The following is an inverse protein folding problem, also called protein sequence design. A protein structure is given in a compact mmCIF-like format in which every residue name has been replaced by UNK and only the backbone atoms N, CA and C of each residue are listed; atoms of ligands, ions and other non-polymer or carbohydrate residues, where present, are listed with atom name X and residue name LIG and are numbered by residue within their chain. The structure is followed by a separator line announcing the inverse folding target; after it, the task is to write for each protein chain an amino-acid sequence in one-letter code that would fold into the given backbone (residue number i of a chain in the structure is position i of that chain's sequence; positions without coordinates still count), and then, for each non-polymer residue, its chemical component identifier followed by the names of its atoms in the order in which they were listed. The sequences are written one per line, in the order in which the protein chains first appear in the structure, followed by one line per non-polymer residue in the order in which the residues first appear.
data_IF_686241687448
#
_entry.id   IF_686241687448
#
_cell.length_a   1.000
_cell.length_b   1.000
_cell.length_c   1.000
_cell.angle_alpha   90.00
_cell.angle_beta   90.00
_cell.angle_gamma   90.00
#
_symmetry.space_group_name_H-M   'P 1'
#
loop_
_entity.id
_entity.type
_entity.pdbx_description
1 polymer ?
#
# COMPACT_ATOMS: atom_id res chain seq x y z
N UNK A 1 9.07 -10.11 -22.26
CA UNK A 1 7.90 -9.22 -21.49
C UNK A 1 8.63 -10.11 -19.97
N UNK A 2 8.80 -9.56 -18.80
CA UNK A 2 9.15 -10.53 -17.75
C UNK A 2 8.24 -11.11 -17.01
N UNK A 3 7.70 -12.17 -17.03
CA UNK A 3 6.89 -12.73 -16.29
C UNK A 3 6.26 -13.01 -14.64
N UNK A 4 7.70 -11.68 -14.24
CA UNK A 4 7.88 -11.62 -12.49
C UNK A 4 6.78 -12.61 -11.94
N UNK A 5 6.06 -12.36 -11.09
CA UNK A 5 5.89 -13.28 -9.98
C UNK A 5 4.33 -13.82 -10.61
N UNK A 6 3.81 -14.06 -11.75
CA UNK A 6 2.82 -14.32 -12.38
C UNK A 6 2.45 -16.27 -12.06
N UNK A 7 3.52 -16.62 -12.60
CA UNK A 7 3.61 -18.16 -12.31
C UNK A 7 3.60 -18.84 -10.90
N UNK A 8 3.48 -17.86 -9.90
CA UNK A 8 4.00 -18.90 -8.36
C UNK A 8 2.25 -17.87 -8.16
N UNK A 9 1.68 -16.70 -8.60
CA UNK A 9 0.32 -16.31 -8.57
C UNK A 9 -0.26 -17.47 -8.98
N UNK A 10 -0.42 -18.25 -10.15
CA UNK A 10 -1.29 -18.88 -10.48
C UNK A 10 -1.33 -20.04 -10.12
N UNK A 11 -0.27 -20.54 -9.43
CA UNK A 11 0.39 -22.11 -8.41
C UNK A 11 -0.40 -21.93 -7.25
N UNK A 12 -0.62 -20.37 -6.73
CA UNK A 12 -1.47 -20.20 -5.33
C UNK A 12 -2.63 -20.23 -5.23
N UNK A 13 -3.25 -20.40 -6.78
CA UNK A 13 -4.82 -20.37 -6.17
C UNK A 13 -5.57 -21.86 -6.84
N UNK A 14 -6.20 -22.09 -6.28
CA UNK A 14 -7.11 -23.50 -6.79
C UNK A 14 -7.42 -23.20 -8.16
N UNK A 15 -7.40 -24.21 -9.46
CA UNK A 15 -7.94 -23.60 -10.29
C UNK A 15 -9.73 -23.65 -10.78
N UNK A 16 -9.76 -22.43 -10.81
CA UNK A 16 -11.30 -21.64 -11.31
C UNK A 16 -11.52 -21.35 -12.25
N UNK A 17 -12.45 -21.36 -13.45
CA UNK A 17 -13.08 -20.40 -14.28
C UNK A 17 -13.35 -19.24 -13.60
N UNK A 18 -13.76 -19.16 -12.32
CA UNK A 18 -14.22 -17.65 -11.85
C UNK A 18 -12.74 -16.79 -11.72
N UNK A 19 -11.58 -17.47 -11.75
CA UNK A 19 -10.34 -16.36 -11.64
C UNK A 19 -9.95 -16.09 -12.81
N UNK A 20 -9.63 -15.08 -13.03
CA UNK A 20 -8.80 -14.37 -14.24
C UNK A 20 -7.48 -13.56 -13.67
N UNK A 21 -6.84 -13.49 -14.22
CA UNK A 21 -4.81 -12.95 -14.24
C UNK A 21 -4.56 -12.39 -14.94
N UNK A 22 -4.79 -11.23 -14.89
CA UNK A 22 -4.78 -10.51 -15.75
C UNK A 22 -2.92 -9.56 -15.82
N UNK A 23 -2.39 -9.73 -16.68
CA UNK A 23 -0.68 -9.13 -16.38
C UNK A 23 -0.96 -7.94 -16.56
N UNK A 24 0.12 -7.10 -15.66
CA UNK A 24 0.07 -5.77 -16.15
C UNK A 24 1.76 -5.93 -16.22
N UNK A 25 1.67 -5.14 -17.36
CA UNK A 25 3.99 -4.16 -17.47
C UNK A 25 4.21 -4.09 -16.25
N UNK A 26 4.86 -3.87 -15.56
CA UNK A 26 5.61 -3.16 -14.33
C UNK A 26 5.22 -1.87 -14.59
N UNK A 27 5.11 -1.10 -13.80
CA UNK A 27 5.09 0.50 -13.84
C UNK A 27 6.32 1.00 -14.30
N UNK A 28 6.49 1.23 -15.66
CA UNK A 28 7.83 1.97 -16.40
C UNK A 28 8.96 2.05 -15.47
N UNK A 29 9.73 0.72 -14.96
CA UNK A 29 10.62 0.67 -14.25
C UNK A 29 12.05 1.45 -14.53
N UNK A 30 12.28 1.84 -15.76
CA UNK A 30 13.46 2.40 -16.44
C UNK A 30 13.04 4.05 -16.38
N UNK A 31 11.86 4.54 -16.17
CA UNK A 31 11.90 6.18 -16.27
C UNK A 31 11.61 6.38 -14.83
N UNK A 32 12.03 5.41 -13.72
CA UNK A 32 11.77 5.99 -12.06
C UNK A 32 13.53 5.43 -11.77
N UNK A 33 14.18 5.07 -12.59
CA UNK A 33 15.38 4.34 -11.74
C UNK A 33 15.01 2.41 -11.28
N UNK A 34 14.11 1.79 -11.20
CA UNK A 34 13.90 0.56 -10.43
C UNK A 34 14.33 -0.19 -11.47
N UNK A 35 15.45 -1.19 -10.91
CA UNK A 35 15.27 -2.20 -11.79
C UNK A 35 14.53 -2.80 -12.41
N UNK A 36 15.00 -3.72 -13.52
CA UNK A 36 13.72 -4.28 -14.34
C UNK A 36 13.81 -5.48 -13.60
N UNK A 37 13.73 -6.09 -13.08
CA UNK A 37 14.25 -7.72 -12.28
C UNK A 37 13.45 -7.08 -10.87
N UNK A 38 12.72 -6.14 -10.35
CA UNK A 38 12.17 -6.10 -9.26
C UNK A 38 11.00 -6.48 -9.65
N UNK A 39 10.53 -7.33 -8.75
CA UNK A 39 8.76 -7.78 -8.95
C UNK A 39 8.47 -7.90 -7.47
N UNK A 40 9.11 -8.01 -6.35
CA UNK A 40 8.47 -8.06 -5.06
C UNK A 40 9.12 -7.25 -4.11
N UNK A 41 8.61 -6.69 -2.88
CA UNK A 41 8.86 -5.68 -2.24
C UNK A 41 10.10 -5.99 -1.11
N UNK A 42 10.40 -7.69 -1.26
CA UNK A 42 11.03 -8.34 -0.07
C UNK A 42 12.72 -7.80 -0.93
N UNK A 43 13.00 -7.80 -1.75
CA UNK A 43 14.15 -7.25 -2.68
C UNK A 43 14.66 -5.86 -2.48
N UNK A 44 13.55 -5.39 -1.99
CA UNK A 44 13.57 -3.50 -2.20
C UNK A 44 14.67 -2.67 -1.34
N UNK A 45 15.42 -1.87 -1.29
CA UNK A 45 15.99 -1.03 -0.30
C UNK A 45 14.43 0.01 -0.24
N UNK A 46 14.31 0.60 1.20
CA UNK A 46 13.69 1.81 1.27
C UNK A 46 13.08 2.79 0.25
N UNK A 47 14.58 3.06 -0.66
CA UNK A 47 14.51 4.30 -1.48
C UNK A 47 14.15 3.56 -2.74
N UNK A 48 13.90 2.32 -3.23
CA UNK A 48 13.42 1.48 -4.41
C UNK A 48 11.89 1.68 -4.17
N UNK A 49 11.51 1.39 -2.73
CA UNK A 49 10.19 0.84 -2.29
C UNK A 49 9.67 2.75 -2.28
N UNK A 50 9.98 3.48 -1.93
CA UNK A 50 9.55 4.73 -2.36
C UNK A 50 9.35 5.02 -3.85
N UNK A 51 10.29 4.79 -4.96
CA UNK A 51 10.52 4.55 -6.26
C UNK A 51 8.89 3.90 -6.95
N UNK A 52 8.84 2.77 -6.22
CA UNK A 52 7.89 1.81 -6.72
C UNK A 52 6.16 2.46 -6.44
N UNK A 53 6.10 3.30 -4.81
CA UNK A 53 5.07 4.39 -4.99
C UNK A 53 4.78 5.34 -5.66
N UNK A 54 5.30 5.71 -6.40
CA UNK A 54 5.69 6.74 -7.31
C UNK A 54 4.89 5.93 -8.53
N UNK A 55 5.33 4.84 -8.65
CA UNK A 55 5.20 4.24 -10.23
C UNK A 55 3.73 3.66 -10.17
N UNK A 56 3.69 3.05 -8.57
CA UNK A 56 2.19 2.50 -8.87
C UNK A 56 0.90 4.12 -8.92
N UNK A 57 1.10 5.20 -8.93
CA UNK A 57 0.32 6.45 -8.58
C UNK A 57 0.59 6.14 -10.36
N UNK A 58 1.12 6.38 -11.20
CA UNK A 58 1.30 6.62 -12.73
C UNK A 58 0.64 5.44 -13.48
N UNK A 59 0.26 4.42 -12.27
CA UNK A 59 -0.68 3.69 -13.26
C UNK A 59 -2.28 3.91 -13.08
N UNK A 60 -2.53 5.29 -12.93
CA UNK A 60 -4.11 5.38 -12.64
C UNK A 60 -4.29 5.55 -13.70
N UNK A 61 -3.91 5.83 -15.03
CA UNK A 61 -4.76 5.89 -16.13
C UNK A 61 -5.25 4.20 -16.91
N UNK A 62 -4.23 3.53 -16.69
CA UNK A 62 -4.13 2.17 -17.18
C UNK A 62 -4.91 1.13 -16.20
N UNK A 63 -5.41 1.68 -15.27
CA UNK A 63 -6.43 0.85 -14.09
C UNK A 63 -7.44 1.85 -14.11
N UNK A 64 -7.84 2.60 -14.50
CA UNK A 64 -9.15 3.87 -15.15
C UNK A 64 -9.06 2.76 -15.99
N UNK A 65 -8.89 2.82 -17.45
CA UNK A 65 -9.20 1.56 -18.44
C UNK A 65 -9.69 0.53 -18.49
N UNK A 66 -8.74 -0.17 -17.16
CA UNK A 66 -9.61 -1.52 -16.73
C UNK A 66 -10.38 -1.65 -16.50
N UNK A 67 -10.76 -0.53 -15.44
CA UNK A 67 -11.79 -0.81 -14.66
C UNK A 67 -13.26 -0.47 -15.31
N UNK A 68 -12.91 0.62 -16.01
CA UNK A 68 -14.16 0.78 -17.24
C UNK A 68 -14.53 -0.14 -18.14
N UNK A 69 -13.69 -0.66 -18.18
CA UNK A 69 -13.73 -2.28 -19.33
C UNK A 69 -14.46 -3.03 -18.19
N UNK A 70 -14.21 -3.42 -17.28
CA UNK A 70 -14.56 -4.70 -16.16
C UNK A 70 -16.00 -4.37 -15.50
N UNK A 71 -16.30 -2.90 -15.32
CA UNK A 71 -17.15 -2.76 -14.36
C UNK A 71 -17.49 -3.75 -13.08
N UNK A 72 -16.60 -4.36 -12.36
CA UNK A 72 -16.52 -4.91 -10.99
C UNK A 72 -17.83 -3.89 -9.86
N UNK A 73 -18.40 -4.83 -9.50
CA UNK A 73 -19.12 -4.63 -8.36
C UNK A 73 -17.80 -3.77 -7.39
N UNK A 74 -17.31 -4.40 -6.99
CA UNK A 74 -15.82 -3.96 -5.79
C UNK A 74 -14.68 -4.16 -6.09
N UNK A 75 -13.79 -3.20 -5.75
CA UNK A 75 -12.53 -3.23 -6.05
C UNK A 75 -12.02 -3.73 -4.65
N UNK A 76 -11.17 -4.95 -4.36
CA UNK A 76 -10.28 -5.33 -3.21
C UNK A 76 -8.74 -4.20 -3.38
N UNK A 77 -8.37 -3.56 -2.47
CA UNK A 77 -6.99 -3.17 -2.85
C UNK A 77 -6.43 -2.72 -1.44
N UNK A 78 -4.53 -2.42 -1.67
CA UNK A 78 -3.96 -2.47 -1.07
C UNK A 78 -3.99 -0.85 -0.04
N UNK A 79 -3.72 -0.83 1.06
CA UNK A 79 -3.48 0.69 1.64
C UNK A 79 -2.19 1.77 0.84
N UNK A 80 -1.79 1.20 -0.22
CA UNK A 80 -0.52 1.70 -1.25
C UNK A 80 -1.30 2.35 -2.20
N UNK A 81 -2.27 2.13 -2.75
CA UNK A 81 -3.43 2.60 -3.93
C UNK A 81 -4.30 3.92 -3.09
N UNK A 82 -3.77 4.46 -2.84
CA UNK A 82 -4.45 6.15 -1.87
C UNK A 82 -5.37 6.70 -3.11
N UNK A 83 -4.77 6.81 -4.23
CA UNK A 83 -6.08 7.30 -5.21
C UNK A 83 -7.20 6.73 -6.03
N UNK A 84 -7.19 4.42 -5.44
CA UNK A 84 -7.95 3.96 -6.11
C UNK A 84 -9.35 4.11 -5.85
N UNK A 85 -9.60 4.79 -4.12
CA UNK A 85 -10.95 5.05 -4.03
C UNK A 85 -11.87 5.89 -4.63
N UNK A 86 -10.89 7.42 -4.90
CA UNK A 86 -11.54 8.59 -5.75
C UNK A 86 -11.56 8.12 -7.18
N UNK A 87 -10.97 7.24 -7.58
CA UNK A 87 -11.12 6.70 -9.24
C UNK A 87 -12.07 5.67 -8.79
N UNK A 88 -12.45 5.04 -8.12
CA UNK A 88 -13.62 4.03 -8.80
C UNK A 88 -14.76 4.96 -7.77
N UNK A 89 -14.45 5.91 -7.02
CA UNK A 89 -15.83 6.87 -6.85
C UNK A 89 -16.27 7.36 -8.07
N UNK A 90 -15.37 7.94 -9.04
CA UNK A 90 -15.97 8.71 -10.59
C UNK A 90 -16.33 7.52 -11.34
N UNK A 91 -15.83 6.20 -11.48
CA UNK A 91 -16.47 4.95 -12.16
C UNK A 91 -18.35 4.18 -11.25
N UNK A 92 -18.29 5.13 -10.31
CA UNK A 92 -19.31 4.22 -9.44
C UNK A 92 -19.13 3.05 -9.28
N UNK A 93 -17.86 2.61 -8.58
CA UNK A 93 -17.50 1.38 -8.22
C UNK A 93 -16.98 1.72 -6.73
N UNK A 94 -17.55 0.46 -5.79
CA UNK A 94 -17.51 0.10 -4.70
C UNK A 94 -15.73 -0.10 -4.24
N UNK A 95 -15.51 0.41 -3.14
CA UNK A 95 -13.88 -0.11 -2.71
C UNK A 95 -13.85 -0.54 -1.55
N UNK A 96 -13.13 -1.98 -1.11
CA UNK A 96 -12.93 -2.37 0.30
C UNK A 96 -11.32 -2.29 0.22
N UNK A 97 -10.66 -1.86 1.36
CA UNK A 97 -9.43 -1.55 1.39
C UNK A 97 -8.84 -2.91 2.83
N UNK A 98 -7.75 -3.27 1.51
CA UNK A 98 -6.97 -4.39 2.78
C UNK A 98 -5.75 -4.24 3.11
N UNK A 99 -5.87 -4.36 4.27
CA UNK A 99 -4.20 -3.89 4.98
C UNK A 99 -3.91 -5.46 5.58
N UNK A 100 -2.53 -5.25 5.16
CA UNK A 100 -2.05 -6.55 6.46
C UNK A 100 -1.56 -6.11 7.97
N UNK A 101 -1.32 -4.60 7.80
CA UNK A 101 -1.60 -4.59 9.53
C UNK A 101 -2.32 -4.50 10.47
N UNK A 102 -2.59 -4.63 11.27
CA UNK A 102 -3.75 -4.64 12.43
C UNK A 102 -4.27 -3.49 12.68
N UNK A 103 -5.65 -3.38 12.69
CA UNK A 103 -6.45 -2.30 12.93
C UNK A 103 -5.89 -1.02 13.85
N UNK A 104 -5.09 -1.58 15.03
CA UNK A 104 -4.66 -0.26 16.16
C UNK A 104 -3.44 0.22 15.01
N UNK A 105 -2.70 -0.80 14.64
CA UNK A 105 -1.19 0.31 14.07
C UNK A 105 -2.36 1.43 13.13
N UNK A 106 -3.22 0.88 12.14
CA UNK A 106 -3.49 1.82 11.28
C UNK A 106 -4.36 3.28 12.34
N UNK A 107 -5.25 3.23 13.18
CA UNK A 107 -5.33 3.67 14.15
C UNK A 107 -4.60 4.55 14.81
N UNK A 108 -3.27 4.52 15.38
CA UNK A 108 -2.33 4.75 16.02
C UNK A 108 -1.76 6.08 15.00
N UNK A 109 -1.72 5.40 13.48
CA UNK A 109 -0.90 6.64 12.16
C UNK A 109 -2.30 7.73 12.29
N UNK A 110 -3.55 7.28 12.43
CA UNK A 110 -4.18 7.90 11.22
C UNK A 110 -5.72 8.82 12.46
N UNK A 111 -5.38 8.41 13.87
CA UNK A 111 -6.88 8.85 14.22
C UNK A 111 -6.76 10.37 13.95
N UNK A 112 -7.64 11.02 14.16
CA UNK A 112 -7.60 12.63 14.26
C UNK A 112 -7.40 13.43 15.35
N UNK A 113 -6.89 12.85 16.32
CA UNK A 113 -6.30 13.48 17.79
C UNK A 113 -4.64 13.43 17.21
N UNK A 114 -4.05 12.98 15.89
CA UNK A 114 -2.79 13.33 15.51
C UNK A 114 -2.74 14.53 14.75
N UNK A 115 -3.68 15.42 14.34
CA UNK A 115 -4.08 16.13 13.77
C UNK A 115 -4.43 18.03 14.98
N UNK A 116 -4.68 17.48 16.35
CA UNK A 116 -5.09 18.23 16.94
C UNK A 116 -4.42 19.63 17.34
N UNK A 117 -2.81 19.59 16.54
CA UNK A 117 -1.93 20.88 16.86
C UNK A 117 -2.16 21.89 16.08
N UNK A 118 -2.56 21.87 15.25
CA UNK A 118 -3.17 22.51 14.14
C UNK A 118 -2.49 22.26 13.03
N UNK A 119 -0.98 21.26 13.02
CA UNK A 119 -0.24 20.86 12.30
C UNK A 119 -0.92 19.78 10.97
N UNK A 120 -0.55 20.45 9.60
CA UNK A 120 -1.34 19.03 9.10
C UNK A 120 -0.93 18.03 9.09
N UNK A 121 0.52 17.58 9.73
CA UNK A 121 1.16 16.42 9.74
C UNK A 121 1.95 16.19 10.97
N UNK A 122 1.77 15.28 11.87
CA UNK A 122 2.61 14.65 12.82
C UNK A 122 4.06 14.86 12.64
N UNK A 123 5.04 15.36 13.31
CA UNK A 123 5.93 15.41 13.90
C UNK A 123 7.02 14.01 13.83
N UNK A 124 7.65 13.62 13.68
CA UNK A 124 8.40 11.93 13.82
C UNK A 124 8.30 11.87 15.83
N UNK A 125 8.76 12.98 16.48
CA UNK A 125 8.61 12.85 17.76
C UNK A 125 7.52 12.72 18.28
N UNK A 126 6.27 13.23 17.60
CA UNK A 126 4.63 12.84 17.58
C UNK A 126 4.57 11.10 17.65
N UNK A 127 4.91 10.97 16.48
CA UNK A 127 4.83 9.43 16.35
C UNK A 127 5.35 8.36 17.45
N UNK A 128 6.46 8.68 18.21
CA UNK A 128 6.83 8.00 18.94
C UNK A 128 6.19 7.76 20.33
N UNK A 129 4.90 8.78 20.30
CA UNK A 129 4.03 8.49 21.16
C UNK A 129 2.65 8.72 20.72
N UNK A 130 1.76 7.38 21.70
CA UNK A 130 0.42 7.38 21.31
C UNK A 130 -0.41 8.46 21.52
N UNK A 131 -1.00 8.96 20.60
CA UNK A 131 -2.59 10.27 20.20
C UNK A 131 -3.06 10.32 21.72
N UNK A 132 -3.61 11.75 21.83
CA UNK A 132 -4.32 11.70 22.71
C UNK A 132 -5.52 10.80 23.23
N UNK A 133 -5.90 10.15 24.24
CA UNK A 133 -6.89 9.75 24.46
C UNK A 133 -6.84 8.02 23.28
N UNK A 134 -5.42 7.53 23.23
CA UNK A 134 -5.45 6.09 22.39
C UNK A 134 -5.78 5.13 23.86
N UNK A 135 -5.88 3.87 23.34
CA UNK A 135 -6.44 2.89 24.41
C UNK A 135 -5.16 2.69 24.70
N UNK A 136 -4.87 2.21 25.91
CA UNK A 136 -3.82 1.39 26.42
C UNK A 136 -3.40 0.08 26.22
N UNK A 137 -2.40 -0.57 24.98
CA UNK A 137 -2.28 -1.58 24.45
C UNK A 137 -1.20 -1.85 24.17
N UNK A 138 -0.44 -3.05 24.09
CA UNK A 138 0.80 -3.69 23.66
C UNK A 138 1.46 -2.42 22.54
N UNK A 139 0.84 -1.43 21.85
CA UNK A 139 1.41 -0.52 21.01
C UNK A 139 1.47 0.57 21.33
N UNK A 140 2.72 0.68 22.08
CA UNK A 140 3.33 2.06 22.84
C UNK A 140 4.12 2.98 21.46
N UNK A 141 4.54 2.59 20.78
CA UNK A 141 5.86 3.45 20.02
C UNK A 141 5.97 3.12 18.28
N UNK A 142 6.50 4.26 18.25
CA UNK A 142 6.59 4.04 16.16
C UNK A 142 8.38 4.06 16.76
N UNK A 143 9.32 2.92 16.11
CA UNK A 143 10.41 3.15 15.74
C UNK A 143 10.77 4.35 14.79
N UNK A 144 11.79 4.98 14.92
CA UNK A 144 12.49 5.18 13.88
C UNK A 144 13.40 4.56 13.01
N UNK A 145 13.23 5.02 11.60
CA UNK A 145 13.69 3.84 10.50
C UNK A 145 15.41 3.60 11.06
N UNK A 146 16.07 2.64 11.02
CA UNK A 146 17.33 2.19 11.09
C UNK A 146 17.90 1.71 9.62
N UNK A 147 18.88 1.89 9.25
CA UNK A 147 19.60 1.23 8.22
C UNK A 147 19.34 -0.60 8.43
N UNK A 148 19.06 -1.52 7.51
CA UNK A 148 18.94 -2.56 8.04
C UNK A 148 17.66 -3.21 8.36
N UNK A 149 16.92 -2.38 8.27
CA UNK A 149 15.12 -2.32 8.62
C UNK A 149 14.24 -2.60 7.05
N UNK A 150 13.33 -3.53 7.05
CA UNK A 150 12.90 -4.37 6.15
C UNK A 150 11.26 -3.45 5.78
N UNK A 151 10.97 -2.70 6.90
CA UNK A 151 9.65 -1.74 6.66
C UNK A 151 9.95 -0.82 7.20
N UNK A 152 8.96 0.54 6.78
CA UNK A 152 9.09 1.86 6.77
C UNK A 152 8.49 2.27 8.34
N UNK A 153 7.61 1.34 8.47
CA UNK A 153 6.63 1.65 9.58
C UNK A 153 6.97 0.09 10.95
N UNK A 154 7.50 0.31 11.96
CA UNK A 154 7.82 -0.78 13.43
C UNK A 154 6.76 0.19 14.10
N UNK A 155 6.18 -1.14 14.28
CA UNK A 155 5.19 -1.31 15.92
C UNK A 155 6.03 -1.76 16.80
N UNK A 156 6.43 -1.12 17.84
CA UNK A 156 7.09 -2.08 19.17
C UNK A 156 5.43 -2.11 20.12
N UNK A 157 5.94 -4.10 20.40
CA UNK A 157 5.06 -4.39 21.19
C UNK A 157 5.68 -4.72 22.59
N UNK A 158 5.28 -4.22 24.12
CA UNK A 158 5.65 -4.47 24.89
C UNK A 158 5.67 -6.81 24.99
#
# INVERSE_FOLDING_TARGET
MVLGNISRIKSSFLPSPNIQIIPRPSPNSSSQGLPPDLHNTFEMTPAMQELLKQALDLMQPQIRTLLSHLQPHFVLFNFFQHWLPKLCSQLGIKTLCFSVFPAISGAYLTVPARLQSGQVEPSVDDLKKPPLSFPQTSLTSLKAFHPGSRFVLYFQEL
#
